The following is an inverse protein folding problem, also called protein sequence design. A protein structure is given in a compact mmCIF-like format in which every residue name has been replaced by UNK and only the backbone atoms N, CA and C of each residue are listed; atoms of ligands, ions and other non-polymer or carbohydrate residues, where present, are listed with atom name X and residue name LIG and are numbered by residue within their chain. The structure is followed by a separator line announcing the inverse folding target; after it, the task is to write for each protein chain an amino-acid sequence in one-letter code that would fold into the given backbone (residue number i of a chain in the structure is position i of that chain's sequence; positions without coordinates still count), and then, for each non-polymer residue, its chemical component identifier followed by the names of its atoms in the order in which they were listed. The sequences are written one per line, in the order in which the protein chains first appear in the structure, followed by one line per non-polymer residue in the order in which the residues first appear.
data_IF_547208178241
#
_entry.id   IF_547208178241
#
_cell.length_a   1.000
_cell.length_b   1.000
_cell.length_c   1.000
_cell.angle_alpha   90.00
_cell.angle_beta   90.00
_cell.angle_gamma   90.00
#
_symmetry.space_group_name_H-M   'P 1'
#
loop_
_entity.id
_entity.type
_entity.pdbx_description
1 polymer ?
#
# COMPACT_ATOMS: atom_id res chain seq x y z
N UNK A 1 -45.63 -16.13 -58.35
CA UNK A 1 -46.86 -14.72 -59.15
C UNK A 1 -45.80 -13.91 -59.22
N UNK A 2 -46.11 -12.69 -60.03
CA UNK A 2 -45.62 -11.31 -60.37
C UNK A 2 -45.59 -10.48 -58.99
N UNK A 3 -46.86 -10.87 -58.24
CA UNK A 3 -47.25 -10.03 -56.78
C UNK A 3 -45.82 -10.74 -55.94
N UNK A 4 -45.68 -12.06 -55.88
CA UNK A 4 -44.74 -12.56 -55.56
C UNK A 4 -43.02 -12.33 -55.16
N UNK A 5 -42.72 -12.02 -56.19
CA UNK A 5 -41.69 -11.25 -57.04
C UNK A 5 -41.39 -9.89 -56.82
N UNK A 6 -42.55 -9.16 -56.69
CA UNK A 6 -42.38 -7.69 -56.16
C UNK A 6 -42.51 -7.40 -54.89
N UNK A 7 -43.28 -8.26 -53.67
CA UNK A 7 -43.10 -8.55 -52.56
C UNK A 7 -41.77 -8.93 -51.79
N UNK A 8 -41.16 -9.80 -52.79
CA UNK A 8 -39.82 -10.16 -52.40
C UNK A 8 -38.46 -9.08 -52.69
N UNK A 9 -38.76 -8.26 -53.45
CA UNK A 9 -37.69 -7.08 -53.73
C UNK A 9 -37.98 -6.04 -52.92
N UNK A 10 -39.54 -5.87 -52.37
CA UNK A 10 -39.43 -5.06 -51.35
C UNK A 10 -38.95 -5.23 -50.19
N UNK A 11 -38.89 -6.50 -49.43
CA UNK A 11 -38.52 -6.90 -48.75
C UNK A 11 -36.88 -6.56 -48.69
N UNK A 12 -36.42 -7.39 -49.60
CA UNK A 12 -34.80 -7.28 -49.61
C UNK A 12 -34.42 -5.32 -49.88
N UNK A 13 -35.07 -4.83 -50.06
CA UNK A 13 -35.00 -3.29 -49.80
C UNK A 13 -35.17 -2.76 -48.50
N UNK A 14 -36.19 -3.37 -47.72
CA UNK A 14 -36.42 -3.10 -46.46
C UNK A 14 -35.02 -3.56 -45.67
N UNK A 15 -34.54 -4.57 -45.95
CA UNK A 15 -33.39 -5.48 -45.14
C UNK A 15 -32.00 -4.46 -45.85
N UNK A 16 -32.45 -4.19 -46.90
CA UNK A 16 -30.76 -3.12 -47.04
C UNK A 16 -30.83 -2.07 -46.03
N UNK A 17 -32.26 -1.18 -46.57
CA UNK A 17 -32.33 0.30 -46.17
C UNK A 17 -31.49 -0.03 -44.05
N UNK A 18 -32.80 -1.13 -43.44
CA UNK A 18 -32.19 -1.68 -42.35
C UNK A 18 -30.65 -2.05 -41.76
N UNK A 19 -30.00 -1.87 -42.72
CA UNK A 19 -28.26 -2.65 -42.52
C UNK A 19 -27.82 -1.03 -41.93
N UNK A 20 -28.13 -0.15 -43.34
CA UNK A 20 -27.30 1.41 -43.14
C UNK A 20 -28.47 2.33 -42.34
N UNK A 21 -29.26 2.20 -42.30
CA UNK A 21 -30.69 3.11 -42.02
C UNK A 21 -32.05 2.79 -41.01
N UNK A 22 -31.48 2.23 -40.34
CA UNK A 22 -32.36 1.21 -39.18
C UNK A 22 -33.39 2.16 -38.54
N UNK A 23 -33.34 3.22 -38.07
CA UNK A 23 -34.09 4.29 -37.74
C UNK A 23 -34.92 4.82 -38.62
N UNK A 24 -34.84 4.95 -39.84
CA UNK A 24 -35.48 5.04 -40.67
C UNK A 24 -36.91 4.21 -41.14
N UNK A 25 -36.77 3.43 -39.97
CA UNK A 25 -37.72 2.23 -40.37
C UNK A 25 -38.71 1.50 -39.00
N UNK A 26 -37.79 2.64 -38.64
CA UNK A 26 -39.02 2.52 -36.96
C UNK A 26 -40.17 2.61 -36.46
N UNK A 27 -40.58 4.00 -37.60
CA UNK A 27 -42.30 4.31 -37.36
C UNK A 27 -42.89 2.77 -38.48
N UNK A 28 -42.10 2.27 -39.17
CA UNK A 28 -42.66 1.57 -39.72
C UNK A 28 -43.20 -0.10 -39.33
N UNK A 29 -42.55 -0.27 -38.26
CA UNK A 29 -42.56 -1.40 -37.66
C UNK A 29 -43.94 -1.79 -38.00
N UNK A 30 -44.88 -1.56 -37.37
CA UNK A 30 -46.24 -2.29 -37.01
C UNK A 30 -46.54 -2.76 -38.58
N UNK A 31 -46.66 -2.25 -39.66
CA UNK A 31 -46.51 -2.55 -40.74
C UNK A 31 -45.27 -3.51 -40.89
N UNK A 32 -44.27 -4.05 -40.74
CA UNK A 32 -43.10 -5.08 -41.22
C UNK A 32 -43.78 -6.14 -40.08
N UNK A 33 -44.72 -5.90 -39.09
CA UNK A 33 -44.98 -6.84 -37.97
C UNK A 33 -46.39 -7.91 -38.77
N UNK A 34 -47.26 -6.70 -39.56
CA UNK A 34 -48.61 -6.92 -40.49
C UNK A 34 -47.69 -7.65 -41.80
N UNK A 35 -47.02 -7.32 -42.20
CA UNK A 35 -46.17 -8.50 -43.28
C UNK A 35 -45.73 -9.43 -42.86
N UNK A 36 -45.62 -9.90 -41.75
CA UNK A 36 -45.17 -11.29 -41.77
C UNK A 36 -46.13 -12.25 -41.96
N UNK A 37 -47.30 -12.35 -41.53
CA UNK A 37 -48.23 -13.12 -41.66
C UNK A 37 -48.43 -13.66 -43.01
N UNK A 38 -48.03 -12.40 -43.93
CA UNK A 38 -48.41 -12.64 -45.22
C UNK A 38 -47.14 -13.05 -45.92
N UNK A 39 -46.04 -13.48 -45.59
CA UNK A 39 -44.71 -14.02 -46.28
C UNK A 39 -43.83 -15.24 -45.79
N UNK A 40 -44.39 -15.77 -46.60
CA UNK A 40 -43.42 -17.23 -46.25
C UNK A 40 -41.94 -17.46 -46.70
N UNK A 41 -41.81 -17.77 -47.75
CA UNK A 41 -40.25 -18.31 -47.43
C UNK A 41 -39.11 -16.72 -47.06
N UNK A 42 -39.78 -16.05 -47.44
CA UNK A 42 -38.79 -14.61 -47.50
C UNK A 42 -39.12 -13.87 -45.61
N UNK A 43 -40.01 -14.85 -44.89
CA UNK A 43 -39.63 -14.62 -43.63
C UNK A 43 -38.51 -14.47 -42.87
N UNK A 44 -37.10 -14.68 -43.19
CA UNK A 44 -35.83 -15.04 -43.05
C UNK A 44 -35.77 -13.40 -42.82
N UNK A 45 -35.54 -12.88 -44.22
CA UNK A 45 -35.13 -11.70 -44.35
C UNK A 45 -36.22 -10.21 -43.51
N UNK A 46 -37.46 -10.38 -43.20
CA UNK A 46 -38.46 -9.67 -42.60
C UNK A 46 -37.94 -9.97 -40.91
N UNK A 47 -37.85 -11.09 -40.57
CA UNK A 47 -36.95 -11.28 -39.08
C UNK A 47 -35.69 -10.58 -38.96
N UNK A 48 -34.58 -10.63 -39.95
CA UNK A 48 -33.58 -10.18 -39.73
C UNK A 48 -33.20 -8.28 -39.91
N UNK A 49 -34.68 -8.08 -40.53
CA UNK A 49 -34.88 -6.64 -40.90
C UNK A 49 -34.96 -5.89 -39.34
N UNK A 50 -36.85 -6.89 -38.85
CA UNK A 50 -37.31 -6.86 -37.30
C UNK A 50 -36.27 -6.32 -36.12
N UNK A 51 -35.04 -7.31 -36.34
CA UNK A 51 -34.03 -7.25 -35.19
C UNK A 51 -33.11 -6.25 -35.20
N UNK A 52 -32.93 -5.93 -36.60
CA UNK A 52 -31.86 -4.63 -36.45
C UNK A 52 -33.00 -3.28 -36.44
N UNK A 53 -34.08 -3.13 -36.96
CA UNK A 53 -34.81 -1.54 -36.31
C UNK A 53 -34.93 -2.10 -34.83
N UNK A 54 -35.44 -3.27 -34.44
CA UNK A 54 -35.33 -3.23 -33.08
C UNK A 54 -34.32 -2.67 -32.37
N UNK A 55 -33.19 -2.86 -32.52
CA UNK A 55 -31.98 -2.47 -32.25
C UNK A 55 -31.79 -0.90 -32.13
N UNK A 56 -32.09 -0.37 -33.16
CA UNK A 56 -32.20 0.97 -33.61
C UNK A 56 -33.14 1.74 -32.25
N UNK A 57 -34.14 1.30 -31.86
CA UNK A 57 -34.91 1.81 -31.06
C UNK A 57 -35.94 1.19 -30.39
N UNK A 58 -35.21 0.56 -29.35
CA UNK A 58 -36.02 -0.32 -28.44
C UNK A 58 -37.13 -0.13 -27.64
N UNK A 59 -37.33 1.18 -27.37
CA UNK A 59 -38.60 1.90 -26.86
C UNK A 59 -39.95 1.41 -28.03
N UNK A 60 -39.45 2.01 -28.95
CA UNK A 60 -40.42 2.00 -29.65
C UNK A 60 -40.96 0.23 -30.09
N UNK A 61 -40.00 -0.69 -30.26
CA UNK A 61 -39.62 -1.93 -30.71
C UNK A 61 -40.76 -2.90 -29.80
N UNK A 62 -40.42 -2.40 -28.08
CA UNK A 62 -41.06 -2.93 -27.18
C UNK A 62 -42.20 -2.62 -27.30
N UNK A 63 -42.60 -1.77 -27.74
CA UNK A 63 -44.59 -1.22 -27.66
C UNK A 63 -44.98 -1.99 -28.42
N UNK A 64 -44.68 -2.26 -30.02
CA UNK A 64 -44.71 -2.92 -31.06
C UNK A 64 -45.02 -3.90 -31.32
N UNK A 65 -44.17 -4.62 -30.47
CA UNK A 65 -43.29 -6.42 -31.01
C UNK A 65 -43.54 -6.96 -29.74
N UNK A 66 -43.80 -6.59 -28.43
CA UNK A 66 -44.57 -7.42 -27.46
C UNK A 66 -45.49 -7.86 -27.35
N UNK A 67 -46.86 -7.00 -27.56
CA UNK A 67 -48.03 -7.49 -27.80
C UNK A 67 -47.97 -8.56 -28.53
N UNK A 68 -47.25 -9.14 -29.47
CA UNK A 68 -47.03 -9.86 -30.60
C UNK A 68 -46.48 -11.26 -30.78
N UNK A 69 -45.67 -11.09 -29.33
CA UNK A 69 -44.55 -12.25 -29.45
C UNK A 69 -44.74 -13.49 -29.48
N UNK A 70 -45.46 -14.05 -29.07
CA UNK A 70 -46.64 -15.38 -29.43
C UNK A 70 -46.58 -15.45 -30.60
N UNK A 71 -46.80 -14.61 -31.66
CA UNK A 71 -47.04 -14.83 -32.82
C UNK A 71 -45.50 -15.07 -33.81
N UNK A 72 -44.92 -13.93 -33.29
CA UNK A 72 -43.28 -13.52 -34.16
C UNK A 72 -42.66 -15.13 -33.53
N UNK A 73 -42.48 -15.90 -32.35
CA UNK A 73 -42.27 -17.18 -31.82
C UNK A 73 -42.57 -18.24 -32.88
N UNK A 74 -43.84 -18.24 -32.94
CA UNK A 74 -44.55 -19.11 -33.38
C UNK A 74 -44.13 -19.24 -34.95
N UNK A 75 -43.94 -18.07 -35.53
CA UNK A 75 -43.57 -17.77 -36.87
C UNK A 75 -41.67 -18.11 -37.15
N UNK A 76 -41.19 -17.83 -36.11
CA UNK A 76 -39.60 -18.30 -35.76
C UNK A 76 -39.38 -19.74 -35.86
N UNK A 77 -39.85 -20.60 -34.82
CA UNK A 77 -40.49 -21.76 -34.77
C UNK A 77 -40.47 -22.67 -36.29
N UNK A 78 -40.93 -22.28 -37.26
CA UNK A 78 -40.91 -22.70 -38.54
C UNK A 78 -39.67 -22.16 -39.41
N UNK A 79 -38.84 -21.53 -39.10
CA UNK A 79 -37.34 -21.36 -39.20
C UNK A 79 -36.02 -21.12 -38.46
N UNK A 80 -35.51 -22.81 -38.45
CA UNK A 80 -34.97 -22.98 -37.53
C UNK A 80 -33.39 -21.89 -37.64
N UNK A 81 -33.45 -21.64 -38.50
CA UNK A 81 -31.94 -20.62 -38.35
C UNK A 81 -32.09 -19.34 -38.40
N UNK A 82 -33.36 -18.37 -37.92
CA UNK A 82 -34.02 -17.75 -37.39
C UNK A 82 -34.06 -17.20 -35.99
N UNK A 83 -33.70 -18.20 -35.06
CA UNK A 83 -34.27 -18.21 -33.81
C UNK A 83 -33.06 -17.49 -33.01
N UNK A 84 -31.95 -17.21 -33.67
CA UNK A 84 -30.62 -15.93 -32.95
C UNK A 84 -31.17 -14.58 -33.28
N UNK A 85 -32.19 -14.62 -34.57
CA UNK A 85 -32.72 -13.06 -34.71
C UNK A 85 -33.52 -12.86 -33.97
N UNK A 86 -34.78 -14.06 -33.40
CA UNK A 86 -35.72 -14.21 -32.36
C UNK A 86 -35.34 -13.41 -31.00
N UNK A 87 -33.99 -14.35 -30.52
CA UNK A 87 -33.22 -13.75 -29.06
C UNK A 87 -32.83 -12.11 -29.82
N UNK A 88 -32.28 -12.12 -30.51
CA UNK A 88 -31.72 -10.53 -30.44
C UNK A 88 -32.71 -9.85 -30.52
N UNK A 89 -33.88 -9.77 -30.97
CA UNK A 89 -35.20 -8.85 -31.41
C UNK A 89 -35.60 -9.01 -29.51
N UNK A 90 -35.81 -10.45 -29.11
CA UNK A 90 -36.24 -10.17 -27.24
C UNK A 90 -35.14 -9.79 -26.69
N UNK A 91 -34.06 -9.76 -27.27
CA UNK A 91 -33.22 -8.87 -25.75
C UNK A 91 -33.60 -7.06 -26.12
N UNK A 92 -33.41 -6.89 -27.58
CA UNK A 92 -33.80 -5.31 -27.80
C UNK A 92 -34.75 -4.86 -27.42
N UNK A 93 -35.78 -5.46 -27.19
CA UNK A 93 -37.31 -5.15 -26.37
C UNK A 93 -37.14 -5.15 -24.64
N UNK A 94 -36.30 -6.06 -24.26
CA UNK A 94 -36.30 -6.01 -22.92
C UNK A 94 -34.91 -4.63 -22.46
N UNK A 95 -34.54 -4.36 -23.06
CA UNK A 95 -33.68 -3.03 -22.89
C UNK A 95 -34.20 -1.78 -23.14
N UNK A 96 -35.68 -1.99 -23.40
CA UNK A 96 -36.38 -0.64 -23.13
C UNK A 96 -36.62 0.13 -21.31
N UNK A 97 -36.95 -0.88 -21.21
CA UNK A 97 -36.99 -0.76 -19.56
C UNK A 97 -37.06 -2.32 -18.90
N UNK A 98 -37.23 -2.33 -17.39
CA UNK A 98 -37.02 -3.01 -16.41
C UNK A 98 -38.44 -4.26 -16.48
N UNK A 99 -39.35 -3.44 -16.47
CA UNK A 99 -40.78 -3.85 -16.99
C UNK A 99 -40.79 -5.02 -18.31
N UNK A 100 -40.33 -4.08 -19.44
CA UNK A 100 -40.08 -5.05 -20.34
C UNK A 100 -39.07 -6.08 -20.55
N UNK A 101 -37.61 -5.94 -19.31
CA UNK A 101 -36.78 -6.90 -19.29
C UNK A 101 -38.03 -8.18 -18.96
N UNK A 102 -38.56 -8.16 -16.93
CA UNK A 102 -38.79 -9.05 -16.81
C UNK A 102 -40.43 -9.58 -17.91
N UNK A 103 -40.61 -9.13 -18.81
CA UNK A 103 -41.82 -9.50 -19.39
C UNK A 103 -40.69 -10.97 -20.68
N UNK A 104 -40.05 -10.06 -21.54
CA UNK A 104 -38.98 -10.78 -22.33
C UNK A 104 -38.61 -12.27 -21.47
N UNK A 105 -37.35 -11.69 -20.16
CA UNK A 105 -37.15 -12.60 -19.41
C UNK A 105 -37.21 -14.59 -19.63
N UNK A 106 -38.69 -14.65 -19.40
CA UNK A 106 -39.00 -15.90 -19.60
C UNK A 106 -38.99 -16.39 -21.10
N UNK A 107 -39.31 -15.70 -22.19
CA UNK A 107 -39.35 -16.17 -23.29
C UNK A 107 -37.59 -16.56 -23.47
N UNK A 108 -37.18 -15.67 -23.10
CA UNK A 108 -35.27 -15.98 -23.48
C UNK A 108 -35.14 -17.53 -22.50
N UNK A 109 -35.08 -17.37 -21.33
CA UNK A 109 -35.36 -18.76 -20.77
C UNK A 109 -35.71 -20.26 -21.26
N UNK A 110 -36.95 -19.68 -22.15
CA UNK A 110 -37.54 -21.28 -22.66
C UNK A 110 -37.03 -21.05 -23.72
N UNK A 111 -36.04 -20.85 -24.64
CA UNK A 111 -35.38 -20.82 -25.43
C UNK A 111 -34.15 -22.00 -25.30
N UNK A 112 -33.69 -21.90 -23.88
CA UNK A 112 -32.43 -22.72 -23.43
C UNK A 112 -32.98 -24.29 -23.54
N UNK A 113 -32.16 -25.02 -24.33
CA UNK A 113 -32.70 -26.74 -24.77
C UNK A 113 -31.33 -27.54 -25.09
N UNK A 114 -31.54 -28.45 -24.47
CA UNK A 114 -30.39 -29.39 -24.56
C UNK A 114 -29.76 -29.70 -26.30
N UNK A 115 -30.50 -29.50 -27.03
CA UNK A 115 -30.08 -29.50 -28.59
C UNK A 115 -29.36 -28.68 -29.14
N UNK A 116 -29.21 -27.39 -28.82
CA UNK A 116 -28.87 -26.18 -29.38
C UNK A 116 -27.75 -25.50 -29.13
N UNK A 117 -26.34 -26.09 -28.44
CA UNK A 117 -25.22 -25.28 -28.04
C UNK A 117 -25.17 -23.83 -28.14
N UNK A 118 -25.55 -23.50 -29.54
CA UNK A 118 -25.12 -21.80 -30.46
C UNK A 118 -26.62 -21.18 -29.74
N UNK A 119 -26.84 -21.40 -29.63
CA UNK A 119 -28.65 -20.95 -29.19
C UNK A 119 -28.16 -20.30 -27.64
N UNK A 120 -28.25 -21.47 -26.88
CA UNK A 120 -28.12 -21.40 -25.68
C UNK A 120 -27.09 -20.30 -25.23
N UNK A 121 -25.56 -20.55 -25.40
CA UNK A 121 -24.40 -19.70 -25.48
C UNK A 121 -25.37 -17.90 -25.94
N UNK A 122 -25.63 -17.89 -27.06
CA UNK A 122 -26.49 -16.51 -27.53
C UNK A 122 -27.59 -16.32 -26.55
N UNK A 123 -28.43 -16.75 -25.88
CA UNK A 123 -29.65 -16.70 -25.22
C UNK A 123 -29.06 -16.43 -23.63
N UNK A 124 -27.90 -16.68 -23.27
CA UNK A 124 -27.09 -16.97 -21.73
C UNK A 124 -26.76 -15.37 -21.95
N UNK A 125 -25.91 -14.88 -23.06
CA UNK A 125 -25.24 -13.83 -23.10
C UNK A 125 -26.04 -12.40 -23.36
N UNK A 126 -27.54 -12.76 -23.99
CA UNK A 126 -28.18 -11.90 -24.12
C UNK A 126 -28.80 -11.83 -22.31
N UNK A 127 -29.38 -12.85 -22.06
CA UNK A 127 -30.29 -12.70 -20.34
C UNK A 127 -28.81 -12.03 -19.54
N UNK A 128 -27.56 -12.30 -19.47
CA UNK A 128 -26.17 -11.49 -18.88
C UNK A 128 -26.57 -9.94 -19.34
N UNK A 129 -26.92 -9.68 -20.68
CA UNK A 129 -26.67 -8.39 -20.68
C UNK A 129 -28.19 -7.43 -20.33
N UNK A 130 -29.38 -8.35 -20.05
CA UNK A 130 -29.73 -7.80 -19.65
C UNK A 130 -30.47 -7.47 -18.17
N UNK A 131 -29.77 -8.59 -17.41
CA UNK A 131 -29.72 -8.58 -16.00
C UNK A 131 -29.13 -7.42 -15.36
N UNK A 132 -28.21 -7.10 -15.77
CA UNK A 132 -27.48 -6.07 -15.22
C UNK A 132 -27.72 -5.29 -15.12
N UNK A 133 -29.06 -4.83 -15.32
CA UNK A 133 -29.99 -3.54 -14.70
C UNK A 133 -30.33 -4.11 -13.23
N UNK A 134 -31.27 -5.43 -13.17
CA UNK A 134 -31.42 -5.69 -11.91
C UNK A 134 -31.54 -7.22 -11.76
N UNK A 135 -30.81 -7.49 -10.41
CA UNK A 135 -30.04 -8.58 -10.42
C UNK A 135 -31.41 -9.38 -9.88
N UNK A 136 -32.73 -8.83 -9.25
CA UNK A 136 -33.58 -9.88 -8.88
C UNK A 136 -34.71 -10.46 -10.11
N UNK A 137 -34.39 -9.87 -11.09
CA UNK A 137 -34.76 -10.53 -12.01
C UNK A 137 -34.51 -11.95 -12.49
N UNK A 138 -33.63 -12.46 -11.78
CA UNK A 138 -32.79 -13.78 -12.03
C UNK A 138 -33.63 -14.67 -11.31
N UNK A 139 -33.94 -14.22 -10.35
CA UNK A 139 -34.28 -15.19 -9.06
C UNK A 139 -35.33 -16.36 -9.34
N UNK A 140 -36.04 -15.94 -10.56
CA UNK A 140 -37.28 -17.09 -10.86
C UNK A 140 -36.73 -18.44 -11.71
N UNK A 141 -35.26 -17.66 -12.22
CA UNK A 141 -34.99 -18.50 -13.48
C UNK A 141 -33.00 -18.95 -13.21
N UNK A 142 -33.66 -18.90 -12.19
CA UNK A 142 -31.48 -19.57 -11.54
C UNK A 142 -31.44 -21.12 -11.78
N UNK A 143 -32.39 -21.61 -11.59
CA UNK A 143 -32.61 -23.38 -11.81
C UNK A 143 -31.69 -23.77 -13.19
N UNK A 144 -32.45 -22.92 -13.60
CA UNK A 144 -32.22 -22.89 -15.67
C UNK A 144 -30.96 -22.62 -15.94
N UNK A 145 -30.08 -21.73 -15.11
CA UNK A 145 -28.87 -21.05 -15.66
C UNK A 145 -28.14 -22.05 -14.82
N UNK A 146 -28.21 -22.66 -13.79
CA UNK A 146 -27.50 -23.44 -13.41
C UNK A 146 -27.22 -24.66 -14.16
N UNK A 147 -28.42 -25.10 -14.42
CA UNK A 147 -28.52 -26.40 -15.24
C UNK A 147 -27.66 -26.27 -16.25
N UNK A 148 -27.09 -25.03 -16.40
CA UNK A 148 -26.29 -25.09 -18.31
C UNK A 148 -25.11 -25.07 -17.28
N UNK A 149 -24.43 -25.21 -16.14
CA UNK A 149 -23.33 -25.23 -15.80
C UNK A 149 -22.75 -26.82 -16.24
N UNK A 150 -23.80 -28.19 -16.17
CA UNK A 150 -23.25 -28.90 -17.08
C UNK A 150 -23.43 -29.03 -18.68
N UNK A 151 -23.96 -28.19 -19.02
CA UNK A 151 -24.08 -28.26 -20.63
C UNK A 151 -22.73 -27.65 -21.52
N UNK A 152 -22.94 -27.63 -22.65
CA UNK A 152 -21.69 -27.31 -23.79
C UNK A 152 -20.55 -26.82 -22.96
N UNK A 153 -19.69 -26.60 -22.89
CA UNK A 153 -18.17 -25.99 -22.44
C UNK A 153 -18.31 -23.91 -22.45
N UNK A 154 -18.80 -23.86 -23.76
CA UNK A 154 -19.14 -22.43 -23.85
C UNK A 154 -20.50 -21.77 -22.87
N UNK A 155 -21.69 -22.54 -23.22
CA UNK A 155 -22.87 -22.30 -22.23
C UNK A 155 -22.73 -22.49 -21.10
N UNK A 156 -21.60 -22.97 -19.96
CA UNK A 156 -21.13 -23.63 -19.05
C UNK A 156 -20.26 -22.30 -18.43
N UNK A 157 -19.09 -21.53 -19.31
CA UNK A 157 -18.43 -20.53 -19.27
C UNK A 157 -19.39 -19.39 -18.65
N UNK A 158 -20.19 -19.22 -19.55
CA UNK A 158 -21.29 -17.99 -19.35
C UNK A 158 -22.26 -17.70 -18.28
N UNK A 159 -22.82 -19.28 -18.44
CA UNK A 159 -23.80 -19.65 -16.90
C UNK A 159 -23.48 -19.30 -15.60
N UNK A 160 -22.11 -19.81 -15.71
CA UNK A 160 -20.90 -19.54 -14.29
C UNK A 160 -20.63 -17.77 -14.03
N UNK A 161 -20.01 -17.10 -15.30
CA UNK A 161 -20.25 -15.58 -14.95
C UNK A 161 -21.84 -15.12 -14.72
N UNK A 162 -23.02 -15.84 -14.99
CA UNK A 162 -24.10 -15.07 -14.66
C UNK A 162 -24.04 -15.55 -13.32
N UNK A 163 -24.21 -16.52 -13.21
CA UNK A 163 -24.27 -17.12 -11.37
C UNK A 163 -23.33 -16.66 -11.01
N UNK A 164 -22.43 -16.25 -10.46
CA UNK A 164 -21.10 -15.16 -9.98
C UNK A 164 -21.20 -13.60 -9.82
N UNK A 165 -22.30 -13.30 -11.00
CA UNK A 165 -22.79 -11.59 -11.23
C UNK A 165 -24.16 -11.84 -9.79
N UNK A 166 -24.79 -13.11 -9.85
CA UNK A 166 -26.18 -12.99 -9.14
C UNK A 166 -25.49 -12.93 -7.74
N UNK A 167 -24.41 -13.90 -7.41
CA UNK A 167 -24.17 -14.17 -5.91
C UNK A 167 -23.24 -12.84 -5.25
N UNK A 168 -22.98 -11.58 -6.42
CA UNK A 168 -22.49 -10.67 -5.94
C UNK A 168 -20.49 -11.22 -5.65
N UNK A 169 -20.46 -11.86 -6.61
CA UNK A 169 -18.74 -12.63 -6.53
C UNK A 169 -18.18 -12.23 -7.66
N UNK A 170 -18.84 -11.65 -8.66
CA UNK A 170 -18.12 -10.94 -9.85
C UNK A 170 -16.95 -10.07 -9.33
N UNK A 171 -16.19 -9.49 -10.18
CA UNK A 171 -14.96 -8.52 -10.52
C UNK A 171 -15.52 -7.27 -10.42
N UNK A 172 -16.17 -6.84 -10.86
CA UNK A 172 -17.27 -5.82 -10.37
C UNK A 172 -17.51 -5.06 -9.00
N UNK A 173 -18.25 -6.66 -8.36
CA UNK A 173 -18.46 -6.13 -7.15
C UNK A 173 -17.40 -6.19 -6.35
N UNK A 174 -16.29 -6.85 -6.61
CA UNK A 174 -14.87 -6.92 -5.93
C UNK A 174 -14.58 -5.60 -5.74
N UNK A 175 -14.34 -4.42 -7.25
CA UNK A 175 -13.89 -3.62 -7.38
C UNK A 175 -14.41 -2.88 -6.08
N UNK A 176 -15.82 -2.72 -6.38
CA UNK A 176 -16.55 -1.52 -5.72
C UNK A 176 -16.02 -2.02 -4.38
N UNK A 177 -16.26 -3.08 -3.31
CA UNK A 177 -15.82 -3.32 -2.44
C UNK A 177 -14.15 -2.74 -1.98
N UNK A 178 -13.20 -2.83 -3.16
CA UNK A 178 -12.22 -2.21 -2.83
C UNK A 178 -12.00 -0.88 -2.82
N UNK A 179 -12.66 -0.14 -3.69
CA UNK A 179 -13.08 1.31 -3.57
C UNK A 179 -13.25 2.03 -2.43
N UNK A 180 -14.62 1.48 -1.86
CA UNK A 180 -15.04 1.21 -0.50
C UNK A 180 -14.34 1.20 0.37
N UNK A 181 -13.13 0.21 0.42
CA UNK A 181 -12.07 0.43 1.88
C UNK A 181 -10.74 0.82 1.42
N UNK A 182 -10.82 1.42 0.27
CA UNK A 182 -9.51 2.43 0.24
C UNK A 182 -10.02 4.08 0.46
N UNK A 183 -11.40 4.07 0.22
CA UNK A 183 -11.88 5.42 1.32
C UNK A 183 -12.00 5.70 2.36
N UNK A 184 -12.24 4.22 2.96
CA UNK A 184 -11.81 4.32 4.34
C UNK A 184 -10.77 4.07 5.60
N UNK A 185 -9.41 3.80 4.37
CA UNK A 185 -7.99 3.74 4.50
C UNK A 185 -7.88 5.27 4.53
N UNK A 186 -8.26 5.95 3.40
CA UNK A 186 -7.59 7.46 3.12
C UNK A 186 -8.08 8.39 4.63
N UNK A 187 -9.55 8.04 5.19
CA UNK A 187 -10.40 8.60 5.97
C UNK A 187 -9.65 8.46 7.69
N UNK A 188 -9.03 7.28 7.76
CA UNK A 188 -8.39 6.48 8.75
C UNK A 188 -6.96 7.54 9.19
N UNK A 189 -6.57 7.70 7.76
CA UNK A 189 -4.69 8.28 7.60
C UNK A 189 -5.15 9.91 8.02
N UNK A 190 -6.50 10.07 7.56
CA UNK A 190 -6.76 12.21 8.14
C UNK A 190 -6.79 12.11 9.13
N UNK A 191 -7.59 10.96 9.60
CA UNK A 191 -8.03 11.23 11.34
C UNK A 191 -7.07 10.74 12.22
N UNK A 192 -5.38 10.48 11.70
CA UNK A 192 -3.94 9.79 12.47
C UNK A 192 -3.42 10.49 12.02
N UNK A 193 -3.41 11.96 11.40
CA UNK A 193 -1.63 12.94 11.47
C UNK A 193 -1.52 13.32 13.00
N UNK A 194 -1.12 11.78 13.97
CA UNK A 194 -0.66 11.87 15.05
C UNK A 194 1.29 12.24 14.80
N UNK A 195 1.19 11.86 13.67
CA UNK A 195 2.96 12.58 13.27
C UNK A 195 2.80 13.81 12.70
N UNK A 196 2.30 14.59 12.00
CA UNK A 196 1.98 16.05 12.20
C UNK A 196 1.99 16.84 13.41
N UNK A 197 0.67 16.27 13.98
CA UNK A 197 1.05 16.81 15.96
C UNK A 197 1.93 16.84 16.69
N UNK A 198 2.67 15.69 16.73
CA UNK A 198 4.13 15.47 17.12
C UNK A 198 5.46 16.10 16.75
N UNK A 199 5.11 16.35 15.46
CA UNK A 199 6.41 17.24 14.53
C UNK A 199 6.13 18.66 14.95
N UNK A 200 4.77 19.47 15.21
CA UNK A 200 4.68 20.31 15.79
C UNK A 200 4.83 20.26 17.43
N UNK A 201 4.28 19.75 18.29
CA UNK A 201 4.80 19.87 19.63
C UNK A 201 6.10 19.70 19.85
N UNK A 202 7.06 19.13 19.12
CA UNK A 202 8.71 19.59 19.10
C UNK A 202 9.07 20.07 18.83
N UNK A 203 8.41 20.78 17.80
CA UNK A 203 9.17 22.37 16.90
C UNK A 203 8.30 23.47 18.03
N UNK A 204 7.16 23.46 18.67
CA UNK A 204 6.86 24.61 19.70
C UNK A 204 7.65 24.07 20.86
N UNK A 205 8.16 23.18 21.28
CA UNK A 205 9.06 23.03 22.48
C UNK A 205 10.75 23.10 22.53
N UNK A 206 10.95 22.83 21.03
CA UNK A 206 12.19 23.04 20.74
C UNK A 206 13.33 24.15 21.92
N UNK A 207 12.61 25.38 21.76
CA UNK A 207 13.64 26.12 22.66
C UNK A 207 13.86 25.52 24.14
N UNK A 208 12.78 25.51 24.60
CA UNK A 208 12.69 25.11 25.91
C UNK A 208 13.62 23.76 26.49
N UNK A 209 13.57 22.90 25.83
CA UNK A 209 14.59 21.44 25.24
C UNK A 209 15.87 22.31 25.37
N UNK A 210 15.89 23.11 24.28
CA UNK A 210 17.34 23.37 24.50
C UNK A 210 17.74 24.10 25.41
N UNK A 211 17.02 25.18 26.17
CA UNK A 211 17.43 25.05 27.04
C UNK A 211 17.65 24.79 28.59
N UNK A 212 16.87 23.77 28.70
CA UNK A 212 16.70 23.13 29.75
C UNK A 212 18.27 22.02 29.59
N UNK A 213 18.68 21.49 28.31
CA UNK A 213 19.33 21.04 28.11
C UNK A 213 20.82 21.49 28.68
N UNK A 214 20.88 23.13 27.91
CA UNK A 214 21.58 23.79 28.63
C UNK A 214 22.56 24.27 30.11
N UNK A 215 20.84 24.58 31.15
CA UNK A 215 20.99 24.17 32.42
C UNK A 215 21.52 22.70 32.74
N UNK A 216 20.86 21.64 32.45
CA UNK A 216 21.39 20.35 32.86
C UNK A 216 22.50 19.63 32.27
N UNK A 217 23.08 20.14 31.21
CA UNK A 217 24.65 19.93 30.72
C UNK A 217 25.64 20.36 31.61
N UNK A 218 25.61 21.53 32.71
CA UNK A 218 26.17 21.94 33.31
C UNK A 218 26.24 20.56 35.07
N UNK A 219 25.62 20.33 35.00
CA UNK A 219 25.54 19.32 36.17
C UNK A 219 25.43 18.05 35.99
N UNK A 220 25.03 17.43 34.51
CA UNK A 220 24.67 16.37 34.09
C UNK A 220 25.56 16.27 32.83
N UNK A 221 27.04 15.44 32.49
CA UNK A 221 27.53 14.83 31.55
C UNK A 221 26.74 14.28 30.80
N UNK A 222 26.82 14.23 29.42
CA UNK A 222 25.59 13.81 28.08
C UNK A 222 26.38 12.80 27.80
N UNK A 223 26.29 11.79 27.38
CA UNK A 223 26.49 10.05 26.89
C UNK A 223 26.63 10.35 25.38
N UNK A 224 27.54 10.33 24.62
CA UNK A 224 27.56 10.06 23.28
C UNK A 224 26.74 8.82 22.46
N UNK A 225 27.19 7.99 23.53
CA UNK A 225 26.50 6.59 22.77
C UNK A 225 26.07 5.46 24.30
N UNK A 226 25.34 5.49 23.70
CA UNK A 226 24.56 3.83 24.67
C UNK A 226 23.88 2.72 24.12
N UNK A 227 24.51 1.62 24.87
CA UNK A 227 24.75 0.67 24.15
C UNK A 227 23.90 -0.64 25.26
N UNK A 228 22.86 -1.63 24.33
CA UNK A 228 22.42 -2.54 25.54
C UNK A 228 23.43 -3.73 25.32
N UNK A 229 23.84 -4.32 26.54
CA UNK A 229 24.50 -5.67 26.43
C UNK A 229 23.85 -6.76 27.31
N UNK A 230 23.79 -8.00 26.99
CA UNK A 230 23.17 -9.14 27.33
C UNK A 230 22.16 -9.72 27.28
N UNK A 231 21.97 -11.21 27.12
CA UNK A 231 20.90 -11.61 26.64
C UNK A 231 19.79 -12.18 27.67
N UNK A 232 20.62 -11.92 28.93
CA UNK A 232 19.54 -12.56 29.87
C UNK A 232 19.17 -11.33 31.04
N UNK A 233 20.15 -10.57 31.18
CA UNK A 233 20.18 -9.42 32.61
C UNK A 233 20.83 -8.24 31.08
N UNK A 234 19.93 -7.90 30.41
CA UNK A 234 20.37 -6.61 29.36
C UNK A 234 20.52 -5.57 30.67
N UNK A 235 22.03 -5.19 30.95
CA UNK A 235 22.40 -3.64 31.04
C UNK A 235 22.98 -2.90 30.09
N UNK A 236 22.77 -1.61 30.60
CA UNK A 236 22.78 -0.34 29.77
C UNK A 236 24.34 0.09 30.03
N UNK A 237 25.02 0.22 29.26
CA UNK A 237 26.00 1.40 28.95
C UNK A 237 26.18 2.42 28.62
N UNK A 238 26.83 3.14 29.23
CA UNK A 238 26.99 4.43 28.88
C UNK A 238 28.28 4.54 28.35
N UNK A 239 28.95 5.72 27.33
CA UNK A 239 29.98 6.15 26.69
C UNK A 239 30.32 7.49 27.28
N UNK A 240 31.09 7.63 27.48
CA UNK A 240 31.80 9.33 27.34
C UNK A 240 32.84 9.93 27.06
N UNK A 241 33.17 10.80 26.05
CA UNK A 241 34.28 10.92 25.49
C UNK A 241 34.56 12.47 25.72
N UNK A 242 35.91 13.00 25.56
CA UNK A 242 36.59 13.79 25.88
C UNK A 242 36.25 15.05 24.60
N UNK A 243 35.76 16.08 24.80
CA UNK A 243 35.43 17.08 23.85
C UNK A 243 36.79 17.67 23.15
N UNK A 244 37.47 17.90 23.52
CA UNK A 244 38.78 18.66 23.40
C UNK A 244 39.85 17.64 22.21
N UNK A 245 40.07 15.75 22.71
CA UNK A 245 40.63 15.20 21.87
C UNK A 245 41.81 15.90 21.97
N UNK A 246 42.90 16.50 22.35
CA UNK A 246 44.36 16.58 22.20
C UNK A 246 44.79 15.64 22.23
N UNK A 247 46.14 15.55 21.68
CA UNK A 247 47.16 14.55 21.22
C UNK A 247 47.90 14.48 22.73
N UNK A 248 47.00 13.43 23.51
CA UNK A 248 47.61 12.86 24.85
C UNK A 248 46.50 12.71 25.98
N UNK A 249 45.19 12.98 25.38
CA UNK A 249 44.10 12.36 26.16
C UNK A 249 43.62 11.25 26.44
N UNK A 250 43.50 11.02 27.81
CA UNK A 250 43.21 9.66 28.47
C UNK A 250 41.74 8.96 27.83
N UNK A 251 40.60 9.90 27.14
CA UNK A 251 39.38 9.37 26.48
C UNK A 251 39.38 9.80 25.11
N UNK A 252 40.35 9.46 24.53
CA UNK A 252 39.85 10.37 23.17
C UNK A 252 38.30 9.43 22.42
N UNK A 253 38.29 9.38 21.30
CA UNK A 253 36.94 8.75 20.55
C UNK A 253 37.20 6.88 20.89
N UNK A 254 38.42 6.55 20.46
CA UNK A 254 38.40 5.30 20.27
C UNK A 254 38.52 4.26 21.73
N UNK A 255 38.82 5.27 22.93
CA UNK A 255 38.57 4.62 24.15
C UNK A 255 38.21 6.03 25.24
N UNK A 256 36.45 5.78 24.93
CA UNK A 256 35.76 6.56 25.34
C UNK A 256 35.64 6.03 27.15
N UNK A 257 35.44 7.05 28.09
CA UNK A 257 34.97 6.39 29.79
C UNK A 257 33.68 5.72 29.20
N UNK A 258 33.55 4.43 30.25
CA UNK A 258 32.74 3.59 29.87
C UNK A 258 31.83 3.20 31.21
N UNK A 259 30.90 3.29 31.55
CA UNK A 259 29.73 3.23 32.93
C UNK A 259 29.04 2.25 32.82
N UNK A 260 28.14 1.32 33.65
CA UNK A 260 27.43 0.15 33.55
C UNK A 260 26.08 1.20 34.72
N UNK A 261 25.07 1.03 33.94
CA UNK A 261 23.71 1.78 34.89
C UNK A 261 22.54 0.54 35.41
N UNK A 262 21.89 0.72 36.27
CA UNK A 262 20.83 0.01 36.11
C UNK A 262 19.48 0.72 36.39
N UNK A 263 19.72 1.98 36.35
CA UNK A 263 18.32 3.56 36.07
C UNK A 263 18.26 3.99 34.60
N UNK A 264 18.08 3.00 33.55
CA UNK A 264 18.10 2.50 32.49
C UNK A 264 16.85 3.48 31.33
N UNK A 265 15.56 3.55 32.83
CA UNK A 265 14.53 4.46 32.46
C UNK A 265 14.90 5.83 32.37
N UNK A 266 15.71 6.37 33.40
CA UNK A 266 16.28 7.87 33.14
C UNK A 266 16.98 8.08 32.49
N UNK A 267 17.53 7.10 32.16
CA UNK A 267 19.18 7.33 30.73
C UNK A 267 18.47 7.67 29.38
N UNK A 268 16.98 6.60 29.32
CA UNK A 268 16.53 6.70 28.00
C UNK A 268 15.75 7.85 27.89
N UNK A 269 15.00 8.57 28.73
CA UNK A 269 14.55 10.16 28.71
C UNK A 269 15.73 11.16 28.51
N UNK A 270 17.00 11.14 29.25
CA UNK A 270 18.55 12.00 28.75
C UNK A 270 18.36 11.66 26.90
N UNK A 271 18.16 10.28 26.31
CA UNK A 271 19.04 10.43 25.20
C UNK A 271 17.88 10.63 24.05
N UNK A 272 16.31 11.13 24.74
CA UNK A 272 15.13 11.80 23.98
C UNK A 272 15.40 12.99 23.77
N UNK A 273 15.68 13.40 24.69
CA UNK A 273 16.38 15.10 25.44
C UNK A 273 17.11 15.58 24.40
N UNK A 274 18.32 14.65 24.27
CA UNK A 274 19.47 15.10 23.33
C UNK A 274 18.99 14.63 21.87
N UNK A 275 18.33 13.97 20.96
CA UNK A 275 17.72 13.80 19.54
C UNK A 275 16.51 14.92 19.63
N UNK A 276 15.91 14.99 21.04
CA UNK A 276 14.71 16.27 20.94
C UNK A 276 15.59 17.40 20.38
N UNK A 277 16.74 18.04 20.85
CA UNK A 277 17.87 19.28 20.67
C UNK A 277 18.12 19.36 19.55
N UNK A 278 18.11 18.14 18.66
CA UNK A 278 18.48 18.15 17.52
C UNK A 278 20.00 17.39 17.37
N UNK A 279 20.51 16.73 18.40
CA UNK A 279 21.59 15.89 18.68
C UNK A 279 21.90 14.70 18.65
N UNK A 280 22.61 13.88 17.69
CA UNK A 280 22.80 12.44 17.60
C UNK A 280 23.21 11.34 18.54
N UNK A 281 22.87 10.50 19.22
CA UNK A 281 23.51 9.79 19.96
C UNK A 281 24.42 8.45 19.53
N UNK A 282 24.18 8.35 18.39
CA UNK A 282 25.00 7.74 17.34
C UNK A 282 25.75 8.40 16.53
N UNK A 283 27.42 8.04 16.79
CA UNK A 283 28.50 8.33 16.02
C UNK A 283 28.43 8.35 14.14
N UNK A 284 27.04 8.63 14.00
CA UNK A 284 27.24 8.00 12.67
C UNK A 284 26.65 9.74 12.20
N UNK A 285 28.00 10.11 11.71
CA UNK A 285 28.76 11.01 11.07
C UNK A 285 28.05 12.05 10.11
N UNK A 286 26.55 12.02 10.00
CA UNK A 286 25.89 12.39 8.67
C UNK A 286 24.79 13.31 9.69
N UNK A 287 24.79 15.08 9.10
CA UNK A 287 23.67 15.66 9.84
C UNK A 287 22.30 15.89 9.11
N UNK A 288 22.09 14.82 9.17
CA UNK A 288 20.91 14.13 8.26
C UNK A 288 19.54 13.87 9.07
N UNK A 289 18.28 13.98 8.46
CA UNK A 289 16.90 13.23 9.48
C UNK A 289 16.88 11.67 8.99
N UNK A 290 17.45 10.85 8.65
CA UNK A 290 17.57 9.83 8.48
C UNK A 290 18.80 9.22 10.06
N UNK A 291 19.55 9.87 10.27
CA UNK A 291 20.16 10.02 11.40
C UNK A 291 19.15 9.91 12.98
N UNK A 292 18.72 11.30 12.44
CA UNK A 292 18.14 10.97 14.30
C UNK A 292 16.88 9.99 13.63
N UNK A 293 16.02 9.47 12.44
CA UNK A 293 15.82 8.27 12.87
C UNK A 293 15.67 6.95 12.92
N UNK A 294 17.41 6.57 12.66
CA UNK A 294 18.22 5.48 13.34
C UNK A 294 18.41 5.55 14.73
N UNK A 295 18.76 6.84 15.52
CA UNK A 295 19.13 7.06 16.49
C UNK A 295 17.46 7.26 17.70
N UNK A 296 16.80 7.24 16.97
CA UNK A 296 15.55 7.35 17.55
C UNK A 296 15.12 5.50 17.45
N UNK A 297 14.95 4.84 16.02
CA UNK A 297 14.80 3.16 16.28
C UNK A 297 15.82 3.00 17.40
N UNK A 298 17.15 3.14 17.44
CA UNK A 298 18.14 2.84 18.39
C UNK A 298 17.59 2.60 19.86
N UNK A 299 16.98 3.79 20.22
CA UNK A 299 16.75 4.12 21.56
C UNK A 299 15.52 3.38 22.33
N UNK A 300 14.61 3.25 21.05
CA UNK A 300 13.31 2.75 20.95
C UNK A 300 13.84 1.16 21.16
N UNK A 301 14.61 0.29 20.05
CA UNK A 301 15.34 -0.97 20.51
C UNK A 301 15.56 -1.04 21.66
N UNK A 302 16.28 -0.56 22.56
CA UNK A 302 16.90 -0.71 23.13
C UNK A 302 15.91 -0.30 24.96
N UNK A 303 14.79 0.49 24.69
CA UNK A 303 13.92 0.39 25.62
C UNK A 303 12.87 -0.77 25.50
N UNK A 304 12.65 -1.08 24.10
CA UNK A 304 11.81 -2.46 23.97
C UNK A 304 12.70 -3.42 24.73
N UNK A 305 14.25 -3.52 24.47
CA UNK A 305 15.07 -4.75 25.19
C UNK A 305 14.89 -4.51 26.46
N UNK A 306 15.33 -3.60 27.35
CA UNK A 306 15.21 -3.34 29.19
C UNK A 306 13.68 -2.94 29.50
N UNK A 307 12.85 -3.26 28.93
CA UNK A 307 11.74 -3.30 29.52
C UNK A 307 10.70 -4.40 29.09
N UNK A 308 9.65 -5.00 29.31
CA UNK A 308 8.83 -5.85 28.95
C UNK A 308 7.58 -5.11 28.51
N UNK A 309 7.76 -4.95 27.42
CA UNK A 309 6.61 -4.85 26.06
C UNK A 309 5.30 -4.30 26.27
N UNK A 310 5.38 -3.19 27.54
CA UNK A 310 4.72 -1.83 27.35
C UNK A 310 4.71 -0.81 26.29
N UNK A 311 4.49 -0.63 24.97
CA UNK A 311 3.97 0.60 24.54
C UNK A 311 3.94 1.61 24.73
N UNK A 312 3.08 1.61 26.05
CA UNK A 312 2.81 2.73 27.07
C UNK A 312 4.08 3.42 28.18
N UNK A 313 4.21 2.53 28.35
CA UNK A 313 5.78 3.49 29.58
C UNK A 313 6.43 4.22 28.33
N UNK A 314 6.93 3.95 26.83
CA UNK A 314 8.04 4.78 26.17
C UNK A 314 7.04 6.10 25.29
N UNK A 315 5.38 5.70 25.01
CA UNK A 315 4.96 7.07 24.90
C UNK A 315 4.52 8.06 26.37
N UNK A 316 4.74 7.30 27.73
CA UNK A 316 4.63 8.04 28.20
C UNK A 316 6.24 9.06 28.40
N UNK A 317 7.28 9.11 27.50
CA UNK A 317 8.57 9.28 28.16
C UNK A 317 8.18 10.47 26.88
N UNK A 318 7.52 10.11 26.01
CA UNK A 318 7.27 11.12 24.51
C UNK A 318 6.46 12.24 25.47
N UNK A 319 5.63 12.14 26.15
CA UNK A 319 4.65 12.87 26.88
C UNK A 319 5.54 13.85 28.04
N UNK A 320 6.00 13.19 28.80
CA UNK A 320 7.09 14.03 29.92
C UNK A 320 8.34 13.86 29.22
N UNK A 321 8.93 15.15 28.91
CA UNK A 321 10.18 14.85 27.53
C UNK A 321 10.98 15.42 29.14
N UNK A 322 10.78 16.28 30.03
CA UNK A 322 11.81 17.03 31.07
C UNK A 322 12.57 16.16 31.94
N UNK A 323 13.44 15.71 32.23
CA UNK A 323 13.35 15.14 33.35
C UNK A 323 13.58 15.92 34.92
N UNK A 324 12.79 15.40 35.90
CA UNK A 324 12.66 16.18 37.20
C UNK A 324 14.46 16.66 38.36
N UNK A 325 14.55 17.66 38.86
CA UNK A 325 15.33 17.47 39.65
C UNK A 325 15.59 16.33 40.56
N UNK A 326 14.99 15.70 41.35
CA UNK A 326 15.14 14.59 41.84
C UNK A 326 15.87 13.31 40.97
N UNK A 327 15.16 13.06 39.44
CA UNK A 327 15.82 12.36 38.36
C UNK A 327 17.08 12.85 38.36
N UNK A 328 17.74 14.44 38.16
CA UNK A 328 18.56 14.34 37.89
C UNK A 328 19.99 14.80 38.80
N UNK A 329 19.83 14.91 40.08
CA UNK A 329 20.65 14.18 40.94
C UNK A 329 20.81 12.53 41.53
N UNK A 330 19.40 11.76 41.22
CA UNK A 330 19.68 10.24 40.97
C UNK A 330 21.02 10.14 40.08
N UNK A 331 21.23 10.92 39.09
CA UNK A 331 21.83 10.43 37.64
C UNK A 331 23.30 10.24 38.34
N UNK A 332 23.54 11.62 39.00
CA UNK A 332 24.92 12.14 39.23
C UNK A 332 25.38 11.67 40.36
N UNK A 333 24.76 10.86 41.25
CA UNK A 333 25.45 10.13 42.42
C UNK A 333 25.63 9.15 41.65
N UNK A 334 24.91 8.12 40.47
CA UNK A 334 25.03 7.23 40.41
C UNK A 334 26.77 6.94 39.20
N UNK A 335 26.81 8.18 38.57
CA UNK A 335 28.17 9.21 38.40
C UNK A 335 29.13 9.22 38.80
N UNK A 336 29.10 10.02 40.31
CA UNK A 336 29.93 9.68 41.33
C UNK A 336 30.43 8.17 41.52
N UNK A 337 29.35 7.61 42.09
CA UNK A 337 29.70 6.08 42.44
C UNK A 337 30.81 5.83 41.76
N UNK A 338 30.88 5.79 40.36
CA UNK A 338 31.64 5.07 39.05
C UNK A 338 32.91 5.67 38.76
N UNK A 339 32.82 7.30 39.46
CA UNK A 339 34.05 8.06 39.17
C UNK A 339 34.55 8.24 38.27
N UNK A 340 33.17 8.81 37.39
CA UNK A 340 32.99 9.85 36.21
C UNK A 340 34.16 11.16 36.76
N UNK A 341 33.38 11.87 37.84
CA UNK A 341 33.96 13.08 37.89
C UNK A 341 35.47 13.12 38.54
N UNK A 342 36.06 11.79 38.74
CA UNK A 342 37.55 12.18 39.14
C UNK A 342 38.60 12.07 37.76
N UNK A 343 37.25 11.49 36.70
CA UNK A 343 38.44 11.44 35.41
C UNK A 343 38.10 12.61 34.78
N UNK A 344 36.85 13.31 34.76
CA UNK A 344 36.78 14.24 33.61
C UNK A 344 35.90 16.07 34.41
N UNK A 345 36.12 17.15 34.08
CA UNK A 345 35.85 18.37 34.68
C UNK A 345 35.24 18.97 33.56
N UNK A 346 34.04 19.82 33.96
CA UNK A 346 33.71 21.09 33.08
C UNK A 346 34.25 22.12 33.04
N UNK A 347 34.10 22.35 31.47
CA UNK A 347 35.06 23.46 31.09
C UNK A 347 33.98 24.63 31.12
N UNK A 348 33.74 25.63 31.93
CA UNK A 348 33.01 26.73 31.77
C UNK A 348 33.31 27.93 30.51
N UNK A 349 34.15 27.48 29.82
CA UNK A 349 34.22 28.35 28.61
C UNK A 349 34.00 27.27 27.23
N UNK A 350 34.52 26.07 27.08
CA UNK A 350 33.40 25.46 26.16
C UNK A 350 31.99 24.98 26.68
N UNK A 351 31.62 24.95 27.67
CA UNK A 351 30.65 24.49 28.31
C UNK A 351 30.63 22.81 28.05
N UNK A 352 31.85 22.38 27.69
CA UNK A 352 31.75 21.03 28.05
C UNK A 352 32.32 20.32 28.90
N UNK A 353 32.05 19.03 29.04
CA UNK A 353 33.12 17.97 29.56
C UNK A 353 34.68 17.48 29.11
N UNK A 354 35.45 17.75 29.88
CA UNK A 354 36.73 17.82 29.38
C UNK A 354 37.78 17.14 30.11
N UNK A 355 38.55 16.11 29.75
CA UNK A 355 39.18 15.05 30.83
C UNK A 355 40.31 15.86 31.78
N UNK A 356 40.49 15.40 32.68
CA UNK A 356 41.44 16.35 33.65
C UNK A 356 42.96 16.28 32.81
N UNK A 357 43.04 15.59 32.23
CA UNK A 357 44.45 15.90 31.68
C UNK A 357 44.55 17.06 30.20
N UNK A 358 43.08 17.43 29.63
CA UNK A 358 43.41 18.07 28.77
C UNK A 358 43.14 19.15 29.13
N UNK A 359 42.41 19.32 30.80
CA UNK A 359 42.51 20.64 31.43
C UNK A 359 43.61 21.52 31.70
N UNK A 360 44.07 20.87 32.17
CA UNK A 360 45.88 21.35 32.90
C UNK A 360 46.89 22.00 31.90
N UNK A 361 46.71 21.66 30.55
CA UNK A 361 47.75 21.86 29.83
C UNK A 361 47.53 23.44 28.85
N UNK A 362 46.49 24.46 29.66
CA UNK A 362 46.47 25.28 29.47
C UNK A 362 47.22 26.26 30.01
N UNK A 363 47.81 26.22 30.81
CA UNK A 363 48.92 26.34 32.21
C UNK A 363 50.56 26.01 32.50
N UNK A 364 51.24 25.36 31.53
CA UNK A 364 52.62 25.40 31.60
C UNK A 364 53.10 25.77 30.04
N UNK A 365 53.47 26.98 29.95
CA UNK A 365 54.27 27.68 28.76
C UNK A 365 55.09 28.30 29.75
N UNK A 366 56.34 27.72 29.82
CA UNK A 366 57.48 28.54 30.02
C UNK A 366 57.96 29.27 28.83
N UNK A 367 58.52 30.23 29.37
CA UNK A 367 59.01 31.38 28.57
C UNK A 367 59.87 31.04 27.32
N UNK A 368 60.46 29.68 27.78
CA UNK A 368 61.73 29.29 26.88
C UNK A 368 60.92 28.18 26.15
N UNK A 369 59.83 27.80 26.07
CA UNK A 369 59.28 26.75 24.72
C UNK A 369 60.04 25.54 24.70
N UNK A 370 60.54 24.75 26.05
CA UNK A 370 60.74 23.32 26.12
C UNK A 370 59.74 22.44 26.73
N UNK A 371 59.65 21.36 26.27
CA UNK A 371 58.55 20.07 27.09
C UNK A 371 59.13 19.65 28.18
N UNK A 372 58.13 19.96 29.21
CA UNK A 372 58.61 19.18 30.64
C UNK A 372 57.92 18.01 30.64
N UNK A 373 57.78 17.43 30.72
CA UNK A 373 57.39 15.88 30.91
C UNK A 373 57.10 15.39 32.47
N UNK A 374 55.69 15.38 32.64
CA UNK A 374 54.84 15.01 33.64
C UNK A 374 55.14 13.69 34.21
N UNK A 375 55.17 13.77 35.26
CA UNK A 375 55.19 12.15 35.80
C UNK A 375 54.16 11.17 36.15
N UNK A 376 54.57 10.17 35.29
CA UNK A 376 53.32 8.95 35.44
C UNK A 376 52.47 8.50 36.71
N UNK A 377 51.12 9.42 36.79
CA UNK A 377 50.46 8.65 37.34
C UNK A 377 50.32 7.42 37.50
N UNK A 378 50.76 6.42 38.62
CA UNK A 378 49.97 5.20 38.58
C UNK A 378 48.32 4.83 38.63
N UNK A 379 47.66 3.89 37.20
CA UNK A 379 46.30 3.24 37.80
C UNK A 379 46.36 3.13 39.56
N UNK A 380 45.05 3.16 39.61
CA UNK A 380 44.38 1.85 40.63
C UNK A 380 44.10 0.87 39.99
N UNK A 381 44.49 -0.72 41.01
CA UNK A 381 45.10 -1.83 40.38
C UNK A 381 43.82 -2.41 40.46
N UNK A 382 42.75 -2.59 39.00
CA UNK A 382 41.77 -3.91 38.84
C UNK A 382 42.44 -4.77 38.01
N UNK A 383 42.08 -6.36 38.88
CA UNK A 383 43.13 -7.26 38.78
C UNK A 383 42.35 -7.96 37.81
N UNK A 384 42.64 -8.51 36.79
CA UNK A 384 42.72 -10.35 35.64
C UNK A 384 43.26 -9.76 34.89
N UNK A 385 44.73 -10.57 34.43
CA UNK A 385 45.30 -10.90 33.52
C UNK A 385 45.17 -12.00 32.90
N UNK A 386 44.16 -11.94 31.19
CA UNK A 386 44.46 -12.82 30.18
C UNK A 386 44.46 -12.15 28.79
N UNK A 387 45.02 -12.26 28.38
CA UNK A 387 45.05 -11.63 26.51
C UNK A 387 44.55 -12.88 25.86
N UNK A 388 43.70 -11.64 24.59
CA UNK A 388 43.27 -11.71 23.58
C UNK A 388 44.00 -10.87 22.83
N UNK A 389 44.46 -10.15 21.61
CA UNK A 389 44.61 -9.27 20.97
C UNK A 389 43.40 -8.79 19.94
N UNK A 390 43.19 -7.55 19.82
CA UNK A 390 43.13 -6.99 18.47
C UNK A 390 41.80 -7.53 17.62
N UNK A 391 40.56 -8.21 18.00
CA UNK A 391 39.48 -8.99 17.46
C UNK A 391 38.29 -7.52 17.81
N UNK A 392 38.38 -6.55 18.01
CA UNK A 392 37.69 -5.34 17.42
C UNK A 392 37.85 -4.57 16.09
N UNK A 393 39.27 -4.28 16.28
CA UNK A 393 39.60 -3.68 15.08
C UNK A 393 39.53 -4.38 13.77
N UNK A 394 39.85 -5.23 13.87
CA UNK A 394 39.99 -6.56 12.68
C UNK A 394 38.04 -6.89 12.61
N UNK A 395 37.64 -6.76 13.45
CA UNK A 395 36.05 -7.01 13.50
C UNK A 395 35.13 -5.56 12.42
N UNK A 396 35.68 -4.30 12.68
CA UNK A 396 35.56 -3.22 12.24
C UNK A 396 35.93 -3.44 10.77
N UNK A 397 37.11 -3.91 10.49
CA UNK A 397 37.60 -3.98 8.96
C UNK A 397 36.88 -4.29 8.57
N UNK A 398 36.50 -5.89 8.78
CA UNK A 398 35.74 -7.08 7.98
C UNK A 398 34.11 -6.80 8.23
N UNK A 399 33.47 -5.57 8.96
CA UNK A 399 32.52 -5.30 8.69
C UNK A 399 32.12 -4.15 7.47
N UNK A 400 33.19 -3.80 6.77
CA UNK A 400 32.97 -2.53 6.12
C UNK A 400 33.17 -3.43 5.35
N UNK A 401 34.29 -4.29 5.01
CA UNK A 401 34.52 -4.89 3.80
C UNK A 401 33.33 -5.87 3.27
N UNK A 402 32.63 -6.48 4.15
CA UNK A 402 31.12 -6.80 4.06
C UNK A 402 30.15 -6.08 3.06
N UNK A 403 30.07 -4.99 3.67
CA UNK A 403 29.14 -3.50 3.57
C UNK A 403 29.60 -3.35 1.85
N UNK A 404 30.69 -3.20 1.45
CA UNK A 404 31.66 -2.14 0.24
C UNK A 404 31.11 -3.43 -0.54
N UNK A 405 31.20 -5.07 0.11
CA UNK A 405 30.96 -5.98 -1.01
C UNK A 405 29.84 -6.26 -1.60
N UNK A 406 28.67 -6.00 -0.44
CA UNK A 406 27.54 -6.18 -0.71
C UNK A 406 26.60 -4.49 -1.86
N UNK A 407 27.31 -3.66 -1.52
CA UNK A 407 26.60 -2.65 -2.79
C UNK A 407 27.53 -2.94 -3.85
N UNK A 408 28.51 -3.25 -3.83
CA UNK A 408 28.84 -3.98 -5.38
C UNK A 408 28.32 -4.86 -6.07
N UNK A 409 27.89 -5.90 -5.09
CA UNK A 409 27.24 -6.88 -5.99
C UNK A 409 25.56 -6.34 -6.26
N UNK A 410 24.94 -5.46 -5.88
CA UNK A 410 23.80 -4.61 -5.88
C UNK A 410 23.88 -4.20 -6.89
N UNK A 411 25.10 -3.12 -7.34
CA UNK A 411 24.61 -2.90 -8.56
C UNK A 411 25.58 -3.17 -9.70
N UNK A 412 26.34 -4.88 -9.47
CA UNK A 412 26.22 -5.63 -10.44
C UNK A 412 24.89 -5.82 -11.37
N UNK A 413 23.80 -6.08 -10.24
CA UNK A 413 22.31 -6.92 -10.54
C UNK A 413 21.86 -5.80 -10.95
N UNK A 414 22.09 -4.29 -10.72
CA UNK A 414 21.28 -3.26 -11.27
C UNK A 414 21.63 -3.28 -13.09
N UNK A 415 22.92 -2.92 -12.89
CA UNK A 415 23.67 -3.16 -14.71
C UNK A 415 23.24 -4.55 -15.08
N UNK A 416 23.12 -5.89 -14.69
CA UNK A 416 22.67 -7.10 -15.83
C UNK A 416 21.36 -7.18 -15.42
N UNK A 417 20.27 -6.44 -15.11
CA UNK A 417 18.82 -6.31 -15.55
C UNK A 417 18.63 -5.91 -17.39
N UNK A 418 17.98 -6.97 -17.60
CA UNK A 418 17.77 -7.08 -19.07
C UNK A 418 16.74 -6.45 -19.42
N UNK A 419 17.38 -4.81 -20.32
CA UNK A 419 16.36 -3.95 -21.06
C UNK A 419 15.04 -4.74 -21.63
N UNK A 420 14.29 -4.28 -20.58
CA UNK A 420 13.05 -5.02 -21.23
C UNK A 420 12.57 -4.61 -23.03
N UNK A 421 12.27 -5.87 -23.66
CA UNK A 421 12.16 -5.26 -24.83
C UNK A 421 10.55 -4.79 -25.47
N UNK A 422 10.76 -3.68 -25.71
CA UNK A 422 9.72 -2.63 -26.74
C UNK A 422 9.22 -3.73 -27.40
N UNK A 423 8.46 -4.37 -27.37
CA UNK A 423 7.81 -5.26 -28.42
C UNK A 423 6.75 -3.59 -29.09
N UNK A 424 6.38 -2.97 -30.10
CA UNK A 424 5.83 -2.16 -30.39
C UNK A 424 4.93 -3.11 -31.32
N UNK A 425 3.18 -2.45 -30.28
CA UNK A 425 2.15 -2.85 -31.28
C UNK A 425 1.79 -1.57 -32.10
N UNK A 426 2.05 -1.33 -33.08
CA UNK A 426 1.26 -0.35 -33.95
C UNK A 426 0.31 -1.11 -34.80
N UNK A 427 -1.26 -0.82 -33.78
CA UNK A 427 -2.29 -1.13 -34.67
C UNK A 427 -2.54 0.83 -35.83
N UNK A 428 -2.31 0.33 -36.92
CA UNK A 428 -2.69 1.45 -37.72
C UNK A 428 -4.51 1.04 -37.93
N UNK A 429 -5.35 1.73 -37.65
CA UNK A 429 -6.35 1.96 -38.18
C UNK A 429 -6.96 3.08 -39.25
N UNK A 430 -6.55 2.81 -40.43
CA UNK A 430 -7.28 3.70 -41.29
C UNK A 430 -7.60 2.68 -42.42
#
# INVERSE_FOLDING_TARGET
SKATLQRATYISVFYNISKEHSAVLVPYLGFLMELMETVGIMGSLLVMTLATVAAADPKVASRTILPQMDQLKRLVKGLSSMEYFFVTILCACGRASIEDTRTVLPFLIELIGEQNSFLNASVLLQVKALVRQDRALLDPHMDVIRAMLDADAKSAVIALEIVQFFEGRGIDALASRVSDVAQEVDQVEEQLDVRGQIEAYVQDHKHDIKQFLAIVAKKLPMPVCMEVKGKVRKTLYLYFECSRQEPGCDFPTDHAFRTETKDWNKWIKVGLNILNAGRHLLAVADDGLEAAAASYEALKSAADALGSSDDDAFAAYLDEPFLTSEEQDHLVDQLKSAGFFDAFAYDPQTATWVCNSCIHDDEIRDADGTLVTKPKVQRPNSSDPTAAPDVVAQRFETVRAEKEAREEEEEKKQQEAPAAVDTGCKCTIL
#
